data_IF_212722096704
#
_entry.id   IF_212722096704
#
_cell.length_a   1.000
_cell.length_b   1.000
_cell.length_c   1.000
_cell.angle_alpha   90.00
_cell.angle_beta   90.00
_cell.angle_gamma   90.00
#
_symmetry.space_group_name_H-M   'P 1'
#
loop_
_entity.id
_entity.type
_entity.pdbx_description
1 polymer ?
#
# COMPACT_ATOMS: atom_id res chain seq x y z
N UNK A 1 -5.51 15.82 -9.69
CA UNK A 1 -4.82 14.37 -9.07
C UNK A 1 -5.55 13.50 -8.34
N UNK A 2 -5.42 12.05 -8.69
CA UNK A 2 -6.75 11.50 -8.05
C UNK A 2 -6.08 10.25 -6.89
N UNK A 3 -6.79 10.87 -5.89
CA UNK A 3 -6.66 10.00 -4.61
C UNK A 3 -7.78 8.82 -4.21
N UNK A 4 -7.06 7.83 -4.22
CA UNK A 4 -8.55 6.73 -3.55
C UNK A 4 -7.82 6.77 -2.17
N UNK A 5 -8.75 6.39 -1.16
CA UNK A 5 -8.80 5.34 0.00
C UNK A 5 -9.72 4.61 0.24
N UNK A 6 -8.86 3.24 0.90
CA UNK A 6 -9.41 2.09 1.23
C UNK A 6 -9.62 2.25 3.33
N UNK A 7 -10.80 1.36 4.06
CA UNK A 7 -10.89 1.40 5.09
C UNK A 7 -11.45 -0.20 5.28
N UNK A 8 -10.52 -0.20 6.44
CA UNK A 8 -10.88 -2.34 6.68
C UNK A 8 -11.07 -2.42 7.76
N UNK A 9 -11.73 -3.08 8.47
CA UNK A 9 -11.63 -3.42 10.33
C UNK A 9 -11.07 -4.79 10.01
N UNK A 10 -10.46 -5.05 10.72
CA UNK A 10 -9.80 -6.33 11.45
C UNK A 10 -9.68 -6.79 13.03
N UNK A 11 -10.00 -7.93 13.28
CA UNK A 11 -10.30 -8.53 14.54
C UNK A 11 -8.51 -8.98 15.26
N UNK A 12 -7.80 -8.29 14.74
CA UNK A 12 -6.08 -8.43 15.17
C UNK A 12 -6.03 -7.48 15.97
N UNK A 13 -5.31 -7.47 16.81
CA UNK A 13 -4.21 -6.57 17.66
C UNK A 13 -3.52 -5.33 16.74
N UNK A 14 -3.54 -4.60 16.98
CA UNK A 14 -2.43 -3.26 16.17
C UNK A 14 -1.48 -3.73 15.77
N UNK A 15 -0.40 -4.12 16.47
CA UNK A 15 0.90 -5.11 16.11
C UNK A 15 0.47 -5.51 15.08
N UNK A 16 -0.19 -6.99 15.46
CA UNK A 16 -0.26 -7.84 14.26
C UNK A 16 -0.82 -7.21 12.86
N UNK A 17 -1.61 -6.81 13.20
CA UNK A 17 -2.65 -5.85 11.85
C UNK A 17 -1.20 -5.12 11.34
N UNK A 18 -0.10 -4.29 12.16
CA UNK A 18 0.64 -3.61 11.36
C UNK A 18 1.81 -4.78 10.88
N UNK A 19 2.11 -5.73 11.55
CA UNK A 19 3.24 -6.60 10.60
C UNK A 19 2.83 -7.05 9.47
N UNK A 20 1.46 -7.54 9.04
CA UNK A 20 0.72 -7.95 8.04
C UNK A 20 1.24 -7.09 7.22
N UNK A 21 0.17 -5.91 6.97
CA UNK A 21 0.04 -4.42 6.17
C UNK A 21 1.58 -3.88 6.09
N UNK A 22 2.36 -4.16 6.52
CA UNK A 22 4.10 -3.90 6.67
C UNK A 22 4.85 -4.72 5.72
N UNK A 23 3.84 -5.96 5.65
CA UNK A 23 4.77 -6.95 5.06
C UNK A 23 5.17 -7.18 3.52
N UNK A 24 6.43 -6.19 2.84
CA UNK A 24 6.03 -6.14 1.81
C UNK A 24 6.64 -6.90 0.29
N UNK A 25 6.84 -8.31 0.89
CA UNK A 25 6.77 -9.05 0.00
C UNK A 25 5.56 -10.01 -0.29
N UNK A 26 4.78 -9.90 0.74
CA UNK A 26 3.16 -9.95 0.29
C UNK A 26 2.43 -9.42 -0.55
N UNK A 27 2.56 -8.55 -0.41
CA UNK A 27 1.95 -7.19 -0.89
C UNK A 27 2.72 -7.91 -2.83
N UNK A 28 3.33 -8.43 -3.32
CA UNK A 28 3.21 -8.88 -4.53
C UNK A 28 2.94 -10.09 -4.33
N UNK A 29 2.60 -11.45 -3.56
CA UNK A 29 1.77 -12.03 -3.92
C UNK A 29 0.15 -11.56 -3.77
N UNK A 30 -0.21 -10.79 -3.63
CA UNK A 30 -1.67 -10.60 -3.43
C UNK A 30 -1.91 -9.19 -4.92
N UNK A 31 -1.11 -8.76 -5.44
CA UNK A 31 -1.22 -8.33 -6.88
C UNK A 31 -0.49 -8.96 -8.13
N UNK A 32 -1.71 -9.56 -8.87
CA UNK A 32 -1.08 -10.00 -9.89
C UNK A 32 0.30 -9.56 -10.75
N UNK A 33 1.36 -10.52 -11.33
CA UNK A 33 2.12 -10.16 -12.23
C UNK A 33 3.05 -8.99 -11.44
N UNK A 34 3.24 -8.87 -10.10
CA UNK A 34 3.95 -7.88 -9.06
C UNK A 34 4.66 -8.60 -8.01
N UNK A 35 6.09 -8.27 -8.35
CA UNK A 35 6.68 -8.62 -7.26
C UNK A 35 7.38 -7.33 -6.15
N UNK A 36 7.18 -7.89 -4.58
CA UNK A 36 7.32 -6.29 -3.97
C UNK A 36 8.83 -6.50 -2.73
N UNK A 37 9.77 -5.91 -3.24
CA UNK A 37 10.74 -6.05 -1.99
C UNK A 37 11.03 -4.76 -1.07
N UNK A 38 11.63 -4.90 0.03
CA UNK A 38 11.87 -3.58 0.85
C UNK A 38 12.96 -3.95 1.91
N UNK A 39 13.89 -2.92 1.85
CA UNK A 39 14.99 -2.50 3.23
C UNK A 39 15.06 -2.05 4.22
N UNK A 40 13.31 -1.70 3.86
CA UNK A 40 13.27 -0.36 5.71
C UNK A 40 13.76 0.83 5.25
N UNK A 41 14.33 1.21 3.95
CA UNK A 41 14.09 2.25 3.70
C UNK A 41 13.53 2.91 2.26
N UNK A 42 13.22 1.84 1.37
CA UNK A 42 13.26 1.79 0.37
C UNK A 42 11.81 0.70 0.14
N UNK A 43 10.86 0.82 -0.85
CA UNK A 43 10.20 -0.32 -1.14
C UNK A 43 9.87 -0.25 -3.31
N UNK A 44 10.20 -1.48 -3.26
CA UNK A 44 9.82 -1.66 -4.88
C UNK A 44 9.09 -2.38 -5.04
N UNK A 45 8.38 -2.35 -5.88
CA UNK A 45 7.19 -2.82 -6.73
C UNK A 45 7.54 -3.16 -7.54
N UNK A 46 7.44 -4.27 -8.27
CA UNK A 46 8.21 -4.87 -9.40
C UNK A 46 6.63 -5.59 -10.52
N UNK A 47 6.58 -5.08 -11.43
CA UNK A 47 5.19 -5.48 -12.42
C UNK A 47 5.46 -5.43 -13.49
N UNK A 48 5.07 -6.75 -14.07
CA UNK A 48 5.47 -6.77 -15.52
C UNK A 48 5.30 -8.17 -15.97
N UNK A 49 5.48 -8.91 -17.35
CA UNK A 49 4.93 -9.88 -18.04
C UNK A 49 6.09 -9.99 -18.93
N UNK A 50 7.28 -10.99 -18.69
CA UNK A 50 8.32 -11.17 -19.67
C UNK A 50 9.34 -10.52 -19.78
N UNK A 51 9.63 -9.44 -20.88
CA UNK A 51 10.19 -8.01 -20.68
C UNK A 51 9.17 -6.48 -20.76
N UNK A 52 8.39 -6.52 -20.30
CA UNK A 52 6.96 -6.02 -20.28
C UNK A 52 7.04 -5.50 -19.04
N UNK A 53 7.26 -4.45 -18.26
CA UNK A 53 6.77 -4.27 -17.04
C UNK A 53 7.78 -2.72 -16.49
N UNK A 54 7.20 -2.37 -15.21
CA UNK A 54 7.82 -1.52 -14.35
C UNK A 54 7.93 -1.68 -13.38
N UNK A 55 8.52 -0.40 -12.85
CA UNK A 55 9.24 -0.45 -11.00
C UNK A 55 8.53 0.83 -10.73
N UNK A 56 8.25 0.57 -9.32
CA UNK A 56 7.21 1.22 -8.49
C UNK A 56 8.53 1.41 -7.47
N UNK A 57 9.42 2.16 -7.29
CA UNK A 57 10.43 2.53 -6.37
C UNK A 57 9.88 3.82 -5.44
N UNK A 58 9.62 3.38 -4.48
CA UNK A 58 8.91 4.53 -3.06
C UNK A 58 10.43 4.63 -1.78
N UNK A 59 10.12 5.37 -1.36
CA UNK A 59 11.22 5.87 -0.52
C UNK A 59 10.27 5.99 1.14
N UNK A 60 10.93 5.33 2.06
CA UNK A 60 9.67 5.54 3.27
C UNK A 60 9.97 6.75 3.99
N UNK A 61 9.30 7.72 3.96
CA UNK A 61 9.38 8.45 4.18
C UNK A 61 8.78 9.03 6.15
N UNK A 62 7.99 8.02 6.34
CA UNK A 62 7.32 7.91 7.69
C UNK A 62 7.39 6.30 8.20
N UNK A 63 8.05 5.96 9.61
CA UNK A 63 7.79 4.49 9.85
C UNK A 63 7.68 4.77 11.62
N UNK A 64 6.58 4.58 11.94
CA UNK A 64 6.01 4.55 13.17
C UNK A 64 4.91 3.52 13.71
N UNK A 65 5.91 2.43 14.00
CA UNK A 65 4.62 1.23 14.27
C UNK A 65 4.45 1.87 15.46
N UNK A 66 2.62 0.80 15.64
CA UNK A 66 2.07 1.20 16.71
C UNK A 66 2.42 0.70 18.30
N UNK A 67 2.67 0.94 19.11
CA UNK A 67 3.36 0.83 20.30
C UNK A 67 2.28 0.18 21.52
N UNK A 68 2.29 -0.98 21.94
CA UNK A 68 0.99 -1.78 22.85
C UNK A 68 0.10 -1.43 21.99
N UNK A 69 -0.99 -2.48 22.41
CA UNK A 69 -2.24 -2.62 22.03
C UNK A 69 -3.25 -1.61 21.82
N UNK A 70 -2.46 -0.35 22.20
CA UNK A 70 -3.47 1.22 22.17
C UNK A 70 -3.27 2.11 20.91
N UNK A 71 -1.85 1.62 20.37
CA UNK A 71 -1.00 2.87 19.75
C UNK A 71 -1.41 2.85 18.59
N UNK A 72 -1.39 4.24 17.86
CA UNK A 72 -1.48 4.09 16.43
C UNK A 72 0.10 4.17 15.41
N UNK A 73 -0.50 2.87 14.58
CA UNK A 73 0.84 3.01 13.42
C UNK A 73 0.55 3.84 12.41
N UNK A 74 1.89 4.14 11.72
CA UNK A 74 1.48 5.09 10.40
C UNK A 74 2.84 5.18 9.73
N UNK A 75 2.47 4.90 8.34
CA UNK A 75 3.42 4.50 7.66
C UNK A 75 3.46 5.60 6.15
N UNK A 76 4.65 6.11 5.87
CA UNK A 76 3.97 7.30 4.54
C UNK A 76 5.19 6.46 3.38
N UNK A 77 5.20 6.50 2.16
CA UNK A 77 5.70 6.22 0.92
C UNK A 77 5.51 7.10 0.36
N UNK A 78 6.65 7.53 -0.38
CA UNK A 78 6.32 8.15 -2.01
C UNK A 78 7.02 8.09 -2.95
N UNK A 79 6.57 7.99 -3.61
CA UNK A 79 6.82 7.35 -4.77
C UNK A 79 7.69 7.99 -6.27
N UNK A 80 8.98 8.10 -6.58
CA UNK A 80 9.74 8.16 -7.26
C UNK A 80 9.62 8.99 -8.19
N UNK A 81 8.78 7.94 -9.03
CA UNK A 81 8.85 7.58 -10.75
C UNK A 81 10.17 7.42 -11.37
N UNK A 82 10.40 7.15 -12.39
CA UNK A 82 9.39 8.13 -13.69
C UNK A 82 8.35 7.36 -14.18
N UNK A 83 8.26 6.14 -13.47
CA UNK A 83 7.01 5.50 -14.02
C UNK A 83 5.83 6.08 -13.31
N UNK A 84 6.00 5.70 -12.12
CA UNK A 84 4.85 6.03 -11.16
C UNK A 84 5.47 7.23 -10.30
N UNK A 85 4.40 8.31 -10.17
CA UNK A 85 4.35 9.40 -9.02
C UNK A 85 3.79 9.06 -8.38
N UNK A 86 3.58 9.99 -6.78
CA UNK A 86 2.68 10.25 -5.81
C UNK A 86 2.87 9.48 -4.58
N UNK A 87 2.26 8.84 -3.53
CA UNK A 87 2.71 8.40 -2.15
C UNK A 87 1.21 7.77 -1.88
N UNK A 88 1.70 6.28 -0.52
CA UNK A 88 0.79 6.27 -0.36
C UNK A 88 1.18 6.00 1.86
N UNK A 89 -0.06 6.36 2.14
CA UNK A 89 0.20 6.43 3.46
C UNK A 89 -0.79 5.26 4.03
N UNK A 90 -0.41 4.44 5.11
CA UNK A 90 -1.06 3.77 6.26
C UNK A 90 -0.90 3.65 7.36
N UNK A 91 -1.99 3.75 7.83
CA UNK A 91 -2.47 4.26 9.27
C UNK A 91 -3.15 2.83 10.00
N UNK A 92 -2.65 2.60 11.31
CA UNK A 92 -3.33 1.03 12.08
C UNK A 92 -3.64 1.94 12.91
N UNK A 93 -4.87 1.57 13.63
CA UNK A 93 -5.38 2.03 15.55
C UNK A 93 -5.94 1.49 15.04
N UNK A 94 -6.21 0.74 16.70
CA UNK A 94 -7.38 0.12 17.89
C UNK A 94 -8.90 0.89 17.40
N UNK A 95 -9.60 -0.67 17.33
CA UNK A 95 -10.80 -0.35 16.85
C UNK A 95 -11.93 -1.41 17.28
N UNK A 96 -12.76 -1.19 18.31
CA UNK A 96 -13.86 -2.44 18.67
C UNK A 96 -13.03 -3.76 19.11
N UNK A 97 -11.95 -3.18 19.83
CA UNK A 97 -11.31 -5.10 19.98
C UNK A 97 -10.67 -5.50 19.46
N UNK A 98 -10.00 -4.77 18.30
CA UNK A 98 -9.08 -5.14 17.24
C UNK A 98 -8.81 -3.89 16.46
N UNK A 99 -8.42 -4.03 14.70
CA UNK A 99 -8.27 -2.38 14.37
C UNK A 99 -8.55 -2.09 13.51
N UNK A 100 -8.39 -1.08 12.94
CA UNK A 100 -9.00 -0.73 11.39
C UNK A 100 -7.29 -0.31 10.45
N UNK A 101 -7.29 -0.46 9.67
CA UNK A 101 -6.40 -0.11 8.58
C UNK A 101 -7.44 1.12 7.63
N UNK A 102 -6.62 1.98 7.68
CA UNK A 102 -6.67 3.10 6.14
C UNK A 102 -5.57 3.26 5.57
N UNK A 103 -6.01 3.06 4.38
CA UNK A 103 -4.80 3.02 2.89
C UNK A 103 -5.37 4.27 2.48
N UNK A 104 -4.37 4.95 2.42
CA UNK A 104 -4.76 6.06 1.23
C UNK A 104 -3.70 6.47 0.27
N UNK A 105 -3.65 6.69 -0.75
CA UNK A 105 -2.91 6.82 -1.96
C UNK A 105 -3.38 7.40 -3.64
N UNK A 106 -2.18 8.21 -3.73
CA UNK A 106 -2.09 9.02 -4.64
C UNK A 106 -1.45 7.93 -5.81
N UNK A 107 -1.70 8.03 -6.97
CA UNK A 107 -0.91 7.45 -8.05
C UNK A 107 -1.62 7.61 -9.42
N UNK A 108 -0.14 8.21 -10.35
CA UNK A 108 -0.09 8.89 -11.46
C UNK A 108 0.81 7.76 -12.03
N UNK A 109 0.56 7.06 -12.96
CA UNK A 109 1.54 6.37 -14.56
C UNK A 109 1.96 7.70 -15.18
N UNK A 110 3.13 7.85 -15.39
CA UNK A 110 3.40 9.40 -16.36
C UNK A 110 3.00 8.62 -17.67
N UNK A 111 3.33 7.73 -17.90
CA UNK A 111 2.99 7.51 -19.52
C UNK A 111 1.43 7.53 -20.38
N UNK A 112 0.78 7.65 -19.00
CA UNK A 112 -0.72 7.84 -19.56
C UNK A 112 -1.48 9.54 -19.31
N UNK A 113 -1.90 10.05 -20.28
CA UNK A 113 -2.93 11.09 -20.13
C UNK A 113 -3.61 11.50 -18.76
N UNK A 114 -3.90 12.42 -18.58
CA UNK A 114 -4.72 12.73 -17.33
C UNK A 114 -5.90 12.51 -16.90
N UNK A 115 -6.47 12.36 -18.45
CA UNK A 115 -8.14 12.16 -18.05
C UNK A 115 -7.83 10.56 -17.80
N UNK A 116 -6.99 9.72 -17.88
CA UNK A 116 -6.94 8.28 -17.36
C UNK A 116 -7.03 8.59 -15.79
N UNK A 117 -6.46 9.60 -15.12
CA UNK A 117 -6.43 9.16 -13.50
C UNK A 117 -7.16 8.86 -12.75
N UNK A 118 -8.51 9.01 -13.39
CA UNK A 118 -9.79 8.36 -11.91
C UNK A 118 -10.01 6.73 -12.60
N UNK A 119 -10.03 6.36 -13.79
CA UNK A 119 -10.01 5.45 -13.96
C UNK A 119 -8.68 4.39 -13.42
N UNK A 120 -7.51 4.73 -12.89
CA UNK A 120 -6.57 4.62 -12.42
C UNK A 120 -6.73 4.40 -11.46
N UNK A 121 -7.06 5.15 -10.78
CA UNK A 121 -7.69 5.85 -9.23
C UNK A 121 -8.56 4.17 -8.63
N UNK A 122 -9.32 3.71 -9.72
CA UNK A 122 -10.73 3.24 -9.91
C UNK A 122 -10.20 2.14 -9.27
N UNK A 123 -9.39 1.75 -9.95
CA UNK A 123 -8.83 0.16 -10.42
C UNK A 123 -8.05 0.02 -9.20
N UNK A 124 -6.52 1.00 -9.22
CA UNK A 124 -6.37 0.88 -7.93
C UNK A 124 -6.74 0.34 -6.92
N UNK A 125 -8.14 1.30 -6.16
CA UNK A 125 -8.67 1.09 -5.07
C UNK A 125 -9.34 -0.69 -4.82
N UNK A 126 -9.75 -1.04 -6.40
CA UNK A 126 -10.39 -2.10 -6.42
C UNK A 126 -9.25 -3.33 -6.17
N UNK A 127 -7.93 -3.36 -6.80
CA UNK A 127 -6.98 -4.05 -6.86
C UNK A 127 -6.36 -3.78 -5.15
N UNK A 128 -6.12 -3.35 -4.69
CA UNK A 128 -5.88 -2.89 -3.36
C UNK A 128 -6.45 -3.14 -2.28
N UNK A 129 -7.89 -2.71 -2.37
CA UNK A 129 -8.61 -3.05 -1.40
C UNK A 129 -8.48 -4.54 -1.57
N UNK A 130 -8.37 -5.70 -2.82
CA UNK A 130 -8.59 -7.03 -2.62
C UNK A 130 -6.92 -7.42 -1.73
N UNK A 131 -5.71 -6.93 -2.24
CA UNK A 131 -4.79 -7.19 -1.59
C UNK A 131 -4.47 -6.89 -0.10
N UNK A 132 -4.79 -5.88 0.00
CA UNK A 132 -5.55 -5.96 1.91
C UNK A 132 -6.03 -6.83 2.54
N UNK A 133 -7.44 -7.23 2.13
CA UNK A 133 -8.21 -8.16 2.29
C UNK A 133 -7.37 -9.48 2.39
N UNK A 134 -6.88 -9.91 1.62
CA UNK A 134 -5.52 -11.08 1.40
C UNK A 134 -4.86 -10.76 2.54
N UNK A 135 -3.85 -9.78 2.78
CA UNK A 135 -2.66 -9.52 3.89
C UNK A 135 -3.29 -9.45 5.34
N UNK A 136 -4.57 -9.02 5.77
CA UNK A 136 -5.43 -9.21 6.59
C UNK A 136 -5.69 -10.65 7.34
N UNK A 137 -5.84 -11.31 6.35
CA UNK A 137 -6.78 -12.91 6.22
C UNK A 137 -5.75 -13.69 6.76
N UNK A 138 -4.22 -13.30 6.62
CA UNK A 138 -3.06 -14.32 6.90
C UNK A 138 -2.89 -15.04 5.71
#
# INVERSE_FOLDING_TARGET
MTEFRIVEAVALSPEETWRRVTDWPRHGEAVPFTVVTGDGRTVVGRTGIGRFGFADVMDVERWEPPQGSFGVGRCRLVKRGPVVTGWAEIEVRPYRGGSAVRWREELRIGVLPGLFDRPTAWCGRVVFRRALRTLLRG
#
